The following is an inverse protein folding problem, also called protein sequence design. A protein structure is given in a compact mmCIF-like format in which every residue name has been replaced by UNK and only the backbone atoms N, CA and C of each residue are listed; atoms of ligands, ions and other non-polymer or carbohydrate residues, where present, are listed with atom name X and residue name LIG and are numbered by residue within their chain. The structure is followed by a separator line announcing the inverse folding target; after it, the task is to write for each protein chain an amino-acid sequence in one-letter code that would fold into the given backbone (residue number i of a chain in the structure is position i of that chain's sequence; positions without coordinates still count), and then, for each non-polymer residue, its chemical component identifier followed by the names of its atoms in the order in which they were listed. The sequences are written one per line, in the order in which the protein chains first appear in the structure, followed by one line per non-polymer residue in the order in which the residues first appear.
data_IF_045998123842
#
_entry.id   IF_045998123842
#
_cell.length_a   1.000
_cell.length_b   1.000
_cell.length_c   1.000
_cell.angle_alpha   90.00
_cell.angle_beta   90.00
_cell.angle_gamma   90.00
#
_symmetry.space_group_name_H-M   'P 1'
#
loop_
_entity.id
_entity.type
_entity.pdbx_description
1 polymer ?
#
# COMPACT_ATOMS: atom_id res chain seq x y z
N UNK A 1 28.05 -7.94 -14.75
CA UNK A 1 26.58 -7.11 -13.95
C UNK A 1 26.27 -6.32 -15.58
N UNK A 2 25.22 -6.14 -15.63
CA UNK A 2 24.43 -5.25 -16.13
C UNK A 2 23.88 -4.33 -15.70
N UNK A 3 24.37 -3.00 -15.31
CA UNK A 3 23.90 -1.93 -14.43
C UNK A 3 23.52 -1.10 -16.13
N UNK A 4 22.44 -1.01 -15.89
CA UNK A 4 21.56 -0.01 -17.04
C UNK A 4 22.12 1.07 -16.95
N UNK A 5 22.52 1.87 -17.92
CA UNK A 5 22.90 3.63 -17.49
C UNK A 5 21.71 4.29 -17.32
N UNK A 6 20.83 3.95 -17.39
CA UNK A 6 19.40 4.77 -16.84
C UNK A 6 18.87 5.26 -15.65
N UNK A 7 19.42 3.70 -14.61
CA UNK A 7 19.02 3.38 -13.43
C UNK A 7 20.44 4.14 -12.43
N UNK A 8 21.55 3.98 -13.34
CA UNK A 8 22.72 4.11 -12.43
C UNK A 8 22.69 5.39 -11.74
N UNK A 9 22.12 6.32 -11.49
CA UNK A 9 21.61 7.34 -11.34
C UNK A 9 20.95 8.25 -10.67
N UNK A 10 20.03 6.84 -10.35
CA UNK A 10 18.63 7.31 -9.82
C UNK A 10 19.10 7.28 -8.38
N UNK A 11 18.75 8.79 -7.22
CA UNK A 11 19.37 8.55 -6.06
C UNK A 11 18.53 8.17 -5.44
N UNK A 12 18.18 7.33 -4.21
CA UNK A 12 17.25 7.11 -3.17
C UNK A 12 16.64 8.06 -1.99
N UNK A 13 15.67 7.47 -1.42
CA UNK A 13 15.13 9.03 -0.60
C UNK A 13 16.43 9.34 0.59
N UNK A 14 16.29 10.62 0.62
CA UNK A 14 17.14 11.30 1.72
C UNK A 14 16.19 11.18 3.06
N UNK A 15 14.99 11.19 3.27
CA UNK A 15 14.19 10.90 4.54
C UNK A 15 13.05 9.92 4.27
N UNK A 16 12.36 9.51 5.70
CA UNK A 16 11.24 8.54 5.93
C UNK A 16 10.26 9.06 5.35
N UNK A 17 10.21 10.71 5.33
CA UNK A 17 9.13 11.03 5.03
C UNK A 17 9.07 11.30 3.17
N UNK A 18 10.13 10.55 2.44
CA UNK A 18 9.64 10.83 1.16
C UNK A 18 8.27 9.85 0.53
N UNK A 19 8.06 9.93 -0.64
CA UNK A 19 7.09 9.57 -1.03
C UNK A 19 7.06 8.66 -0.80
N UNK A 20 8.22 7.40 -1.38
CA UNK A 20 8.48 6.61 -1.33
C UNK A 20 7.34 5.42 0.12
N UNK A 21 7.60 6.59 0.91
CA UNK A 21 6.83 5.30 2.18
C UNK A 21 5.75 6.16 2.10
N UNK A 22 5.57 7.73 2.05
CA UNK A 22 4.33 8.19 2.49
C UNK A 22 3.19 8.28 1.21
N UNK A 23 3.88 7.74 -0.05
CA UNK A 23 2.77 7.64 -0.80
C UNK A 23 2.52 5.49 -1.50
N UNK A 24 3.65 5.02 -1.45
CA UNK A 24 3.40 3.61 -1.61
C UNK A 24 3.40 2.74 -0.48
N UNK A 25 2.77 3.59 1.19
CA UNK A 25 2.25 2.70 1.87
C UNK A 25 0.56 2.69 2.15
N UNK A 26 0.27 4.03 2.35
CA UNK A 26 -1.34 4.34 2.23
C UNK A 26 -1.83 4.09 1.10
N UNK A 27 -1.03 3.86 -0.15
CA UNK A 27 -1.95 4.16 -1.37
C UNK A 27 -1.83 3.02 -1.94
N UNK A 28 -0.61 2.34 -1.59
CA UNK A 28 -0.24 0.64 -2.40
C UNK A 28 -0.60 -0.23 -1.50
N UNK A 29 0.01 -0.13 -0.12
CA UNK A 29 0.31 -1.55 0.57
C UNK A 29 -0.97 -1.68 1.34
N UNK A 30 -1.76 -0.55 2.12
CA UNK A 30 -3.05 -0.59 2.90
C UNK A 30 -3.88 -0.67 1.96
N UNK A 31 -4.30 -0.32 0.66
CA UNK A 31 -5.79 -0.87 0.67
C UNK A 31 -5.25 -2.40 -0.26
N UNK A 32 -4.01 -2.55 -0.23
CA UNK A 32 -3.80 -3.93 -0.95
C UNK A 32 -4.14 -5.56 -0.11
N UNK A 33 -3.57 -4.66 1.38
CA UNK A 33 -3.46 -5.70 2.32
C UNK A 33 -5.27 -5.98 2.99
N UNK A 34 -5.74 -4.90 2.74
CA UNK A 34 -6.87 -4.87 3.02
C UNK A 34 -8.55 -5.79 2.07
N UNK A 35 -7.69 -5.45 0.44
CA UNK A 35 -8.38 -6.60 -0.31
C UNK A 35 -8.09 -7.92 0.14
N UNK A 36 -6.64 -8.16 0.19
CA UNK A 36 -6.01 -9.45 0.34
C UNK A 36 -7.07 -10.47 2.07
N UNK A 37 -7.19 -9.61 2.62
CA UNK A 37 -8.02 -9.70 4.02
C UNK A 37 -9.69 -10.34 3.84
N UNK A 38 -9.93 -9.16 2.51
CA UNK A 38 -10.86 -9.40 2.12
C UNK A 38 -11.83 -11.16 1.40
N UNK A 39 -10.59 -11.33 0.94
CA UNK A 39 -10.68 -12.49 0.36
C UNK A 39 -9.88 -13.63 1.28
N UNK A 40 -9.92 -13.70 2.56
CA UNK A 40 -8.89 -14.91 3.39
C UNK A 40 -8.12 -15.03 2.88
N UNK A 41 -6.49 -14.02 2.21
CA UNK A 41 -5.13 -14.18 2.23
C UNK A 41 -4.57 -13.24 3.03
N UNK A 42 -3.82 -13.98 3.87
CA UNK A 42 -2.86 -13.31 4.69
C UNK A 42 -1.44 -12.37 4.34
N UNK A 43 -1.31 -11.13 4.48
CA UNK A 43 -0.20 -10.83 4.16
C UNK A 43 0.88 -10.01 4.66
N UNK A 44 1.15 -11.13 5.92
CA UNK A 44 1.96 -10.61 7.67
C UNK A 44 2.98 -10.04 6.89
N UNK A 45 3.96 -9.92 6.09
CA UNK A 45 5.31 -8.79 5.50
C UNK A 45 4.67 -7.70 4.86
N UNK A 46 3.70 -7.52 4.29
CA UNK A 46 2.93 -6.21 3.67
C UNK A 46 2.64 -5.25 5.44
N UNK A 47 2.16 -5.91 5.61
CA UNK A 47 1.26 -5.61 7.38
C UNK A 47 2.82 -5.10 7.79
N UNK A 48 3.57 -5.89 8.57
CA UNK A 48 5.00 -5.70 8.64
C UNK A 48 5.19 -4.03 7.98
N UNK A 49 5.92 -4.07 6.87
CA UNK A 49 6.53 -2.55 6.20
C UNK A 49 5.45 -1.55 6.61
N UNK A 50 3.99 -1.58 6.61
CA UNK A 50 2.91 -0.68 6.73
C UNK A 50 3.24 -0.19 8.71
N UNK A 51 3.20 -0.96 9.58
CA UNK A 51 3.04 -0.93 11.15
C UNK A 51 4.49 -0.48 11.08
N UNK A 52 5.44 -0.95 10.73
CA UNK A 52 7.26 -0.12 10.74
C UNK A 52 7.28 1.15 10.07
N UNK A 53 6.68 1.56 8.65
CA UNK A 53 6.75 2.74 8.41
C UNK A 53 5.92 3.82 8.95
N UNK A 54 4.64 3.23 9.44
CA UNK A 54 3.71 4.10 10.23
C UNK A 54 4.51 4.93 11.49
N UNK A 55 5.28 3.61 12.32
CA UNK A 55 5.92 4.10 13.38
C UNK A 55 6.98 4.65 13.31
N UNK A 56 7.99 4.55 12.04
CA UNK A 56 8.84 5.65 11.82
C UNK A 56 8.73 6.64 11.44
N UNK A 57 8.09 7.06 10.39
CA UNK A 57 6.56 8.29 9.92
C UNK A 57 6.29 9.26 11.41
N UNK A 58 5.57 8.32 12.57
CA UNK A 58 4.64 8.82 13.22
C UNK A 58 3.47 9.25 12.32
N UNK A 59 2.95 8.14 11.86
CA UNK A 59 1.68 8.34 11.27
C UNK A 59 0.89 7.11 11.23
N UNK A 60 -0.07 7.02 11.44
CA UNK A 60 -1.19 6.14 11.42
C UNK A 60 -1.22 5.58 9.99
N UNK A 61 -0.72 5.25 9.26
CA UNK A 61 -1.27 5.16 7.71
C UNK A 61 -2.08 3.65 7.87
N UNK A 62 -2.35 2.58 8.83
CA UNK A 62 -4.01 2.28 8.57
C UNK A 62 -4.91 2.78 8.96
N UNK A 63 -5.03 3.85 9.72
CA UNK A 63 -5.95 5.06 9.82
C UNK A 63 -6.00 5.91 8.59
N UNK A 64 -5.05 6.58 8.47
CA UNK A 64 -4.96 7.43 7.12
C UNK A 64 -4.82 7.33 5.79
N UNK A 65 -4.65 5.84 5.31
CA UNK A 65 -4.42 5.15 4.17
C UNK A 65 -5.96 5.22 3.35
N UNK A 66 -5.79 4.48 1.97
CA UNK A 66 -6.75 4.25 1.72
C UNK A 66 -7.42 2.74 2.15
N UNK A 67 -8.49 2.85 2.92
CA UNK A 67 -9.06 1.90 3.32
C UNK A 67 -10.41 1.30 2.50
N UNK A 68 -10.77 0.20 2.46
CA UNK A 68 -11.96 -0.22 1.89
C UNK A 68 -13.18 0.42 2.31
N UNK A 69 -13.04 1.54 3.02
CA UNK A 69 -14.08 1.65 3.73
C UNK A 69 -13.67 3.52 2.90
N UNK A 70 -12.77 3.98 3.11
CA UNK A 70 -12.68 5.25 2.45
C UNK A 70 -12.94 5.02 0.96
N UNK A 71 -12.40 3.77 0.01
CA UNK A 71 -12.91 3.30 -1.45
C UNK A 71 -14.39 3.33 -1.08
N UNK A 72 -15.51 3.24 -0.30
CA UNK A 72 -16.43 2.42 -0.69
C UNK A 72 -16.76 1.07 -0.97
N UNK A 73 -15.81 0.50 -0.63
CA UNK A 73 -15.60 -1.11 -1.07
C UNK A 73 -16.19 -2.21 0.32
N UNK A 74 -15.83 -1.08 1.50
CA UNK A 74 -16.01 -2.32 2.68
C UNK A 74 -17.02 -3.39 3.00
N UNK A 75 -18.43 -3.12 2.15
CA UNK A 75 -19.49 -3.97 2.21
C UNK A 75 -19.70 -4.51 1.02
N UNK A 76 -18.85 -4.73 -0.02
CA UNK A 76 -18.66 -5.40 -1.21
C UNK A 76 -17.92 -6.54 -1.17
N UNK A 77 -18.51 -7.70 -1.87
CA UNK A 77 -17.80 -8.56 -1.91
C UNK A 77 -16.58 -8.73 -2.71
N UNK A 78 -16.11 -10.04 -3.64
CA UNK A 78 -15.09 -9.99 -4.02
C UNK A 78 -15.28 -9.66 -5.56
N UNK A 79 -16.47 -10.74 -6.35
CA UNK A 79 -17.18 -10.39 -7.24
C UNK A 79 -17.70 -9.01 -7.63
N UNK A 80 -18.61 -8.17 -6.65
CA UNK A 80 -19.04 -6.95 -6.70
C UNK A 80 -18.11 -6.40 -7.13
N UNK A 81 -16.57 -6.15 -6.33
CA UNK A 81 -15.64 -5.49 -6.70
C UNK A 81 -15.13 -5.44 -8.04
N UNK A 82 -15.12 -6.66 -8.52
CA UNK A 82 -14.47 -7.09 -9.65
C UNK A 82 -15.59 -6.61 -11.02
N UNK A 83 -16.61 -6.88 -10.61
CA UNK A 83 -17.99 -6.40 -11.80
C UNK A 83 -18.04 -4.39 -11.51
N UNK A 84 -17.88 -3.83 -10.83
CA UNK A 84 -17.24 -2.39 -10.49
C UNK A 84 -16.37 -1.82 -11.15
N UNK A 85 -15.08 -2.70 -11.63
CA UNK A 85 -14.14 -2.02 -11.92
C UNK A 85 -14.24 -2.44 -13.11
N UNK A 86 -15.15 -3.64 -13.75
CA UNK A 86 -15.19 -3.58 -15.29
C UNK A 86 -16.21 -3.09 -15.95
N UNK A 87 -17.18 -2.06 -15.14
CA UNK A 87 -17.94 -1.01 -15.84
C UNK A 87 -17.69 0.15 -16.49
#
# INVERSE_FOLDING_TARGET
ENTNEAIANILGPKSVHDRYITEDLPFGLVPMSQLALKVGVKTPIMDSIVSLGSAVCGIDFWATGRTLASLGLAEMDAEAIVALVNS
#
